data_IF_040084597120
#
_entry.id   IF_040084597120
#
_cell.length_a   1.000
_cell.length_b   1.000
_cell.length_c   1.000
_cell.angle_alpha   90.00
_cell.angle_beta   90.00
_cell.angle_gamma   90.00
#
_symmetry.space_group_name_H-M   'P 1'
#
loop_
_entity.id
_entity.type
_entity.pdbx_description
1 polymer ?
#
# COMPACT_ATOMS: atom_id res chain seq x y z
N UNK A 1 -8.90 2.17 -16.90
CA UNK A 1 -8.06 1.20 -16.22
C UNK A 1 -6.64 1.42 -17.42
N UNK A 2 -5.95 2.37 -16.93
CA UNK A 2 -4.55 2.80 -17.74
C UNK A 2 -4.18 2.06 -18.57
N UNK A 3 -4.59 2.04 -20.24
CA UNK A 3 -4.09 0.70 -21.01
C UNK A 3 -2.89 0.69 -21.16
N UNK A 4 -2.00 1.46 -21.29
CA UNK A 4 -0.16 1.92 -20.73
C UNK A 4 0.37 0.56 -19.93
N UNK A 5 -0.11 0.08 -19.01
CA UNK A 5 -0.03 -0.38 -17.97
C UNK A 5 0.25 -2.03 -18.11
N UNK A 6 -0.61 -2.49 -19.11
CA UNK A 6 -1.05 -3.64 -20.04
C UNK A 6 0.19 -3.82 -21.05
N UNK A 7 1.08 -3.72 -20.85
CA UNK A 7 2.45 -4.13 -21.88
C UNK A 7 2.71 -5.55 -21.64
N UNK A 8 2.89 -6.45 -22.89
CA UNK A 8 3.36 -7.63 -22.54
C UNK A 8 4.66 -7.49 -22.01
N UNK A 9 5.51 -7.22 -21.33
CA UNK A 9 7.09 -6.95 -21.09
C UNK A 9 6.05 -7.36 -19.37
N UNK A 10 5.49 -6.08 -19.03
CA UNK A 10 5.18 -5.82 -17.51
C UNK A 10 4.41 -7.02 -17.08
N UNK A 11 3.46 -7.49 -18.51
CA UNK A 11 2.60 -9.15 -18.47
C UNK A 11 3.87 -10.13 -17.73
N UNK A 12 4.35 -10.63 -18.64
CA UNK A 12 5.67 -11.33 -18.35
C UNK A 12 6.30 -11.40 -17.13
N UNK A 13 6.72 -9.95 -16.55
CA UNK A 13 7.20 -9.91 -15.36
C UNK A 13 6.56 -9.92 -14.32
N UNK A 14 5.21 -9.34 -14.22
CA UNK A 14 4.27 -10.15 -13.17
C UNK A 14 4.15 -11.18 -12.64
N UNK A 15 3.68 -12.02 -14.10
CA UNK A 15 3.97 -13.46 -14.31
C UNK A 15 5.13 -14.18 -13.62
N UNK A 16 6.50 -14.52 -14.07
CA UNK A 16 7.57 -14.78 -13.77
C UNK A 16 7.79 -14.57 -12.14
N UNK A 17 7.10 -13.21 -11.49
CA UNK A 17 7.49 -12.93 -10.37
C UNK A 17 6.34 -14.28 -9.51
N UNK A 18 4.63 -13.71 -10.02
CA UNK A 18 3.88 -15.00 -9.15
C UNK A 18 4.12 -16.41 -9.47
N UNK A 19 4.88 -16.84 -10.37
CA UNK A 19 5.36 -17.89 -10.91
C UNK A 19 6.54 -18.83 -9.87
N UNK A 20 7.19 -17.91 -9.28
CA UNK A 20 8.20 -18.84 -8.60
C UNK A 20 7.90 -19.27 -7.59
N UNK A 21 8.76 -20.26 -7.46
CA UNK A 21 8.30 -21.66 -5.91
C UNK A 21 8.04 -21.07 -4.45
N UNK A 22 6.99 -21.70 -4.42
CA UNK A 22 6.58 -21.26 -2.94
C UNK A 22 5.74 -19.81 -2.73
N UNK A 23 5.64 -18.71 -4.13
CA UNK A 23 5.56 -17.38 -3.86
C UNK A 23 3.72 -17.82 -4.23
N UNK A 24 3.04 -18.25 -4.36
CA UNK A 24 1.38 -18.54 -4.13
C UNK A 24 1.24 -18.75 -2.42
N UNK A 25 2.08 -19.27 -1.72
CA UNK A 25 1.86 -19.37 -0.33
C UNK A 25 1.91 -17.57 0.01
N UNK A 26 2.75 -16.57 -0.02
CA UNK A 26 2.78 -15.42 0.23
C UNK A 26 1.53 -14.75 -0.64
N UNK A 27 1.12 -15.04 -1.53
CA UNK A 27 0.02 -14.52 -1.49
C UNK A 27 -1.06 -14.97 -1.08
N UNK A 28 -1.63 -16.17 -0.69
CA UNK A 28 -2.83 -16.64 0.08
C UNK A 28 -2.37 -16.40 1.38
N UNK A 29 -1.38 -16.41 2.14
CA UNK A 29 -1.04 -15.60 2.96
C UNK A 29 -1.59 -13.75 3.15
N UNK A 30 -0.97 -13.00 2.59
CA UNK A 30 -1.64 -11.79 2.27
C UNK A 30 -3.15 -11.78 2.03
N UNK A 31 -3.69 -12.55 1.25
CA UNK A 31 -5.48 -12.16 1.59
C UNK A 31 -6.20 -12.99 2.00
N UNK A 32 -5.32 -13.75 2.94
CA UNK A 32 -6.09 -14.46 4.22
C UNK A 32 -5.75 -13.62 5.39
N UNK A 33 -4.86 -12.71 5.59
CA UNK A 33 -4.64 -12.09 6.21
C UNK A 33 -3.30 -12.85 7.32
N UNK A 34 -2.82 -14.23 7.06
CA UNK A 34 -1.92 -15.07 7.52
C UNK A 34 -0.45 -14.19 7.49
N UNK A 35 -0.93 -13.27 7.16
CA UNK A 35 0.95 -12.39 7.14
C UNK A 35 0.66 -10.94 9.00
N UNK A 36 -0.64 -10.95 8.95
CA UNK A 36 -1.33 -9.86 10.06
C UNK A 36 -0.86 -10.72 11.26
N UNK A 37 -0.06 -9.65 12.23
CA UNK A 37 0.28 -10.18 13.63
C UNK A 37 -1.02 -10.65 14.29
N UNK A 38 -2.07 -10.05 13.86
CA UNK A 38 -3.45 -10.40 14.97
C UNK A 38 -4.60 -10.44 14.00
N UNK A 39 -5.35 -10.82 14.39
CA UNK A 39 -6.63 -10.66 13.56
C UNK A 39 -7.82 -9.56 14.19
N UNK A 40 -7.53 -9.07 14.99
CA UNK A 40 -7.92 -7.33 15.00
C UNK A 40 -7.70 -6.34 14.48
N UNK A 41 -8.81 -6.18 13.73
CA UNK A 41 -8.66 -4.94 12.48
C UNK A 41 -8.35 -3.63 13.01
N UNK A 42 -8.26 -3.89 14.46
CA UNK A 42 -7.83 -1.89 15.30
C UNK A 42 -6.79 -1.96 15.76
N UNK A 43 -5.74 -3.44 15.83
CA UNK A 43 -4.77 -3.70 16.90
C UNK A 43 -3.28 -2.39 16.09
N UNK A 44 -3.59 -2.15 14.67
CA UNK A 44 -2.53 -1.13 14.45
C UNK A 44 -2.80 0.70 14.69
N UNK A 45 -3.94 0.95 15.07
CA UNK A 45 -4.06 1.92 15.72
C UNK A 45 -4.00 2.63 17.08
N UNK A 46 -4.65 1.61 17.94
CA UNK A 46 -3.73 1.20 19.16
C UNK A 46 -1.67 1.67 18.99
N UNK A 47 -0.96 1.25 18.08
CA UNK A 47 0.03 0.76 18.01
C UNK A 47 0.72 2.32 17.39
N UNK A 48 0.13 3.34 16.36
CA UNK A 48 0.08 4.68 16.00
C UNK A 48 0.50 5.45 17.25
N UNK A 49 -0.07 5.24 18.26
CA UNK A 49 -0.60 6.12 19.33
C UNK A 49 1.03 5.98 19.87
N UNK A 50 1.73 4.99 19.70
CA UNK A 50 3.01 4.68 20.76
C UNK A 50 4.15 5.05 20.16
N UNK A 51 3.72 5.49 18.35
CA UNK A 51 5.24 5.77 18.16
C UNK A 51 5.92 6.63 18.48
N UNK A 52 7.40 6.87 19.03
CA UNK A 52 8.11 7.49 19.06
C UNK A 52 8.73 8.74 18.36
N UNK A 53 8.21 8.35 16.73
CA UNK A 53 8.69 8.90 15.45
C UNK A 53 7.69 9.36 14.81
N UNK A 54 8.08 10.71 13.97
CA UNK A 54 7.14 11.31 13.36
C UNK A 54 6.43 10.21 12.38
N UNK A 55 4.94 10.23 11.93
CA UNK A 55 4.39 9.59 11.34
C UNK A 55 3.76 10.38 9.91
N UNK A 56 4.50 9.62 8.74
CA UNK A 56 3.42 10.09 8.05
C UNK A 56 3.10 9.21 6.99
N UNK A 57 1.68 9.92 6.46
CA UNK A 57 0.81 8.88 6.21
C UNK A 57 0.33 9.27 4.18
N UNK A 58 1.02 8.26 3.32
CA UNK A 58 0.50 8.59 1.83
C UNK A 58 -1.15 7.73 1.87
N UNK A 59 -1.65 8.73 1.00
CA UNK A 59 -3.25 8.40 1.04
C UNK A 59 -2.94 8.50 -0.58
N UNK A 60 -3.90 6.98 -0.76
CA UNK A 60 -4.46 6.81 -2.38
C UNK A 60 -5.49 6.67 -2.62
N UNK A 61 -5.79 7.90 -3.23
CA UNK A 61 -7.15 8.71 -3.31
C UNK A 61 -8.16 7.51 -4.13
N UNK A 62 -7.47 6.85 -5.14
CA UNK A 62 -8.50 5.88 -5.75
C UNK A 62 -8.28 4.39 -5.27
N UNK A 63 -7.92 4.60 -4.24
CA UNK A 63 -7.76 3.41 -3.39
C UNK A 63 -9.27 2.46 -2.82
N UNK A 64 -9.46 1.43 -3.62
CA UNK A 64 -10.82 0.23 -2.79
C UNK A 64 -11.29 1.50 -1.65
N UNK A 65 -12.49 1.62 -1.31
CA UNK A 65 -13.34 2.29 -0.51
C UNK A 65 -12.83 1.96 1.47
N UNK A 66 -12.89 0.49 1.35
CA UNK A 66 -12.09 0.15 3.00
C UNK A 66 -11.25 0.30 2.89
N UNK A 67 -9.74 0.16 1.85
CA UNK A 67 -8.90 0.41 2.61
C UNK A 67 -8.64 2.13 2.53
N UNK A 68 -9.00 2.37 1.42
CA UNK A 68 -9.01 4.36 1.66
C UNK A 68 -9.78 4.71 3.05
N UNK A 69 -10.48 4.03 3.31
CA UNK A 69 -11.42 4.43 4.98
C UNK A 69 -10.17 4.11 5.45
N UNK A 70 -9.48 2.74 5.88
CA UNK A 70 -8.56 2.90 6.86
C UNK A 70 -7.45 3.70 6.63
N UNK A 71 -6.99 3.97 5.52
CA UNK A 71 -5.77 5.31 5.37
C UNK A 71 -6.01 6.42 6.06
N UNK A 72 -7.62 6.65 5.72
CA UNK A 72 -7.61 8.04 6.43
C UNK A 72 -8.15 8.17 7.80
N UNK A 73 -8.67 6.88 8.44
CA UNK A 73 -8.46 6.80 9.84
C UNK A 73 -6.71 7.02 10.13
N UNK A 74 -5.52 6.16 9.76
CA UNK A 74 -4.72 6.32 9.89
C UNK A 74 -4.05 8.31 9.91
N UNK A 75 -4.09 8.78 9.12
CA UNK A 75 -4.04 9.86 8.59
C UNK A 75 -4.70 10.77 9.58
N UNK A 76 -5.84 10.53 10.77
CA UNK A 76 -6.13 12.00 11.22
C UNK A 76 -4.73 11.75 12.41
N UNK A 77 -4.24 10.64 12.87
CA UNK A 77 -3.20 10.44 13.68
C UNK A 77 -1.61 10.56 13.67
N UNK A 78 -1.60 11.21 12.19
CA UNK A 78 -0.16 11.64 11.64
C UNK A 78 -0.29 12.54 11.54
N UNK A 79 1.82 13.12 12.11
CA UNK A 79 1.94 14.27 12.03
C UNK A 79 1.85 15.09 10.31
N UNK A 80 2.10 14.26 8.99
CA UNK A 80 2.36 14.81 7.84
C UNK A 80 1.15 13.48 7.24
N UNK A 81 0.68 14.46 5.68
CA UNK A 81 -0.55 13.62 5.41
C UNK A 81 -0.15 13.98 3.75
N UNK A 82 -0.18 13.33 2.82
CA UNK A 82 -0.03 13.18 1.68
C UNK A 82 -0.65 12.10 0.69
N UNK A 83 -1.92 13.09 -0.43
CA UNK A 83 -2.79 12.39 -1.10
C UNK A 83 -2.12 12.50 -2.52
N UNK A 84 -2.20 10.69 -3.35
CA UNK A 84 -1.58 10.88 -4.08
C UNK A 84 -2.94 10.23 -5.17
N UNK A 85 -2.57 10.02 -6.36
CA UNK A 85 -3.40 10.25 -7.09
C UNK A 85 -3.10 8.37 -7.29
N UNK A 86 -3.92 7.69 -8.11
CA UNK A 86 -3.87 5.92 -8.05
C UNK A 86 -4.19 5.17 -7.10
N UNK A 87 -4.26 3.33 -6.98
CA UNK A 87 -4.81 2.67 -6.19
C UNK A 87 -3.72 1.97 -5.73
N UNK A 88 -3.81 0.78 -4.48
CA UNK A 88 -3.16 0.66 -3.85
C UNK A 88 -1.44 0.05 -4.00
N UNK A 89 -1.35 0.26 -5.46
CA UNK A 89 0.40 0.21 -6.11
C UNK A 89 0.63 1.40 -6.40
N UNK A 90 1.02 2.34 -5.36
CA UNK A 90 1.45 4.21 -5.76
C UNK A 90 3.04 4.06 -6.17
N UNK A 91 3.40 2.56 -5.93
CA UNK A 91 4.61 2.73 -5.86
C UNK A 91 4.94 2.10 -7.39
N UNK A 92 4.56 1.83 -8.20
CA UNK A 92 4.32 1.12 -9.48
C UNK A 92 3.75 2.64 -10.37
N UNK A 93 2.80 2.58 -10.13
CA UNK A 93 1.64 3.77 -10.74
C UNK A 93 2.59 5.11 -11.15
N UNK A 94 2.92 5.75 -9.62
CA UNK A 94 3.40 6.92 -9.23
C UNK A 94 4.41 7.16 -8.69
N UNK A 95 5.63 6.06 -8.68
CA UNK A 95 6.75 5.62 -7.82
C UNK A 95 8.01 6.91 -8.12
N UNK A 96 7.73 8.03 -9.18
CA UNK A 96 8.33 8.84 -9.18
C UNK A 96 8.04 10.19 -8.61
N UNK A 97 6.85 10.13 -8.46
CA UNK A 97 5.93 11.07 -7.70
C UNK A 97 5.99 11.05 -6.03
N UNK A 98 5.62 9.65 -6.06
CA UNK A 98 5.83 9.39 -4.38
C UNK A 98 7.29 9.17 -3.83
N UNK A 99 8.36 9.13 -4.46
CA UNK A 99 9.86 9.22 -4.23
C UNK A 99 9.77 10.85 -3.32
N UNK A 100 9.65 11.51 -4.56
CA UNK A 100 9.45 12.95 -4.33
C UNK A 100 8.91 13.60 -3.53
N UNK A 101 7.68 13.13 -3.29
CA UNK A 101 6.87 13.96 -1.51
C UNK A 101 6.97 13.29 -0.69
N UNK A 102 7.60 12.09 -0.62
CA UNK A 102 8.24 11.86 0.66
C UNK A 102 9.61 12.30 0.68
N UNK A 103 10.61 12.77 0.10
CA UNK A 103 11.52 13.21 0.16
C UNK A 103 11.39 15.13 0.70
N UNK A 104 10.48 15.64 -0.19
CA UNK A 104 10.07 16.63 -0.20
C UNK A 104 9.51 17.39 0.99
N UNK A 105 8.69 16.33 1.94
CA UNK A 105 8.25 16.72 3.15
C UNK A 105 9.16 16.61 4.45
#
# INVERSE_FOLDING_TARGET
>A
MNSAWLTPERLHQQQRLARRPRARFASAAFVSGGLDCTTDPHWWRRQTAMLQCPLHVVVASEAPPRSRGSMQQLAQDADQVTFIPGRLDLHQEFGALLARKLLDG
#
